data_IF_732154760915
#
_entry.id   IF_732154760915
#
_cell.length_a   1.000
_cell.length_b   1.000
_cell.length_c   1.000
_cell.angle_alpha   90.00
_cell.angle_beta   90.00
_cell.angle_gamma   90.00
#
_symmetry.space_group_name_H-M   'P 1'
#
loop_
_entity.id
_entity.type
_entity.pdbx_description
1 polymer ?
#
# COMPACT_ATOMS: atom_id res chain seq x y z
N UNK A 1 -9.74 4.08 20.76
CA UNK A 1 -9.13 5.24 20.84
C UNK A 1 -10.28 6.38 19.88
N UNK A 2 -10.49 7.51 20.05
CA UNK A 2 -11.03 8.29 19.10
C UNK A 2 -10.75 9.47 18.76
N UNK A 3 -10.82 9.43 17.42
CA UNK A 3 -10.61 10.86 16.66
C UNK A 3 -11.01 12.31 16.79
N UNK A 4 -10.39 13.25 17.38
CA UNK A 4 -10.76 14.37 17.81
C UNK A 4 -11.21 15.22 16.38
N UNK A 5 -12.39 15.98 16.62
CA UNK A 5 -12.89 16.67 15.61
C UNK A 5 -12.04 17.91 15.38
N UNK A 6 -11.83 17.97 13.78
CA UNK A 6 -11.10 18.88 13.25
C UNK A 6 -9.43 19.21 13.90
N UNK A 7 -8.56 17.58 13.86
CA UNK A 7 -6.87 17.47 14.26
C UNK A 7 -7.08 17.39 13.19
N UNK A 8 -5.81 17.98 13.14
CA UNK A 8 -4.63 18.17 11.73
C UNK A 8 -3.80 17.38 12.50
N UNK A 9 -2.93 16.25 11.55
CA UNK A 9 -1.99 15.42 11.97
C UNK A 9 -0.63 15.29 10.74
N UNK A 10 0.23 14.73 11.33
CA UNK A 10 1.44 15.74 10.07
C UNK A 10 1.57 14.42 8.87
N UNK A 11 1.02 13.23 9.29
CA UNK A 11 1.06 12.12 8.44
C UNK A 11 0.31 10.91 8.43
N UNK A 12 -0.41 10.30 7.05
CA UNK A 12 -0.98 8.85 7.49
C UNK A 12 -0.80 8.28 5.82
N UNK A 13 -0.58 7.25 6.88
CA UNK A 13 0.20 5.69 5.93
C UNK A 13 -0.22 4.69 5.86
N UNK A 14 -0.36 4.35 4.67
CA UNK A 14 -1.56 3.19 4.12
C UNK A 14 -0.90 2.77 2.97
N UNK A 15 -1.43 1.13 3.38
CA UNK A 15 -0.53 0.52 2.23
C UNK A 15 -1.43 -0.80 1.65
N UNK A 16 -1.26 -1.45 1.13
CA UNK A 16 -2.14 -2.93 0.72
C UNK A 16 -3.26 -3.02 0.43
N UNK A 17 -4.17 -1.70 -0.30
CA UNK A 17 -5.51 -1.99 -0.55
C UNK A 17 -5.58 -2.65 -1.65
N UNK A 18 -4.97 -3.33 -2.76
CA UNK A 18 -5.24 -4.11 -3.94
C UNK A 18 -6.42 -3.78 -4.32
N UNK A 19 -6.74 -2.26 -4.25
CA UNK A 19 -7.89 -1.69 -4.67
C UNK A 19 -8.45 -2.41 -6.13
N UNK A 20 -9.69 -2.29 -6.98
CA UNK A 20 -10.20 -2.84 -7.81
C UNK A 20 -10.29 -4.30 -7.89
N UNK A 21 -9.57 -4.96 -7.37
CA UNK A 21 -9.79 -6.93 -7.04
C UNK A 21 -11.30 -6.73 -6.54
N UNK A 22 -11.55 -8.33 -7.15
CA UNK A 22 -12.84 -8.59 -7.32
C UNK A 22 -12.49 -9.78 -6.28
N UNK A 23 -13.91 -9.58 -5.48
CA UNK A 23 -13.85 -10.67 -4.52
C UNK A 23 -14.17 -12.19 -4.72
N UNK A 24 -14.71 -12.41 -5.66
CA UNK A 24 -14.23 -13.58 -6.78
C UNK A 24 -13.06 -13.89 -7.02
N UNK A 25 -12.03 -13.40 -6.86
CA UNK A 25 -10.25 -13.72 -6.74
C UNK A 25 -9.89 -13.53 -5.66
N UNK A 26 -9.80 -12.71 -5.04
CA UNK A 26 -9.54 -12.54 -3.36
C UNK A 26 -10.27 -11.80 -2.93
N UNK A 27 -10.42 -12.15 -1.57
CA UNK A 27 -11.16 -11.29 -0.55
C UNK A 27 -10.31 -9.93 -0.11
N UNK A 28 -11.07 -9.30 0.45
CA UNK A 28 -10.57 -7.56 0.51
C UNK A 28 -12.10 -6.86 1.29
N UNK A 29 -11.33 -6.01 1.53
CA UNK A 29 -12.11 -5.11 2.91
C UNK A 29 -12.43 -3.49 2.57
N UNK A 30 -12.98 -3.53 0.97
CA UNK A 30 -12.77 -1.88 0.54
C UNK A 30 -13.81 -1.25 1.46
N UNK A 31 -15.00 -1.65 1.66
CA UNK A 31 -16.27 -1.61 2.41
C UNK A 31 -15.67 -0.61 3.99
N UNK A 32 -14.89 -1.27 4.35
CA UNK A 32 -14.19 -0.96 5.65
C UNK A 32 -13.13 0.14 5.82
N UNK A 33 -12.59 0.15 4.28
CA UNK A 33 -11.60 1.05 4.31
C UNK A 33 -12.47 2.15 3.90
N UNK A 34 -13.10 2.23 3.08
CA UNK A 34 -14.42 3.44 2.96
C UNK A 34 -15.07 4.00 4.28
N UNK A 35 -15.35 3.28 5.03
CA UNK A 35 -16.18 3.40 6.19
C UNK A 35 -14.96 4.35 7.32
N UNK A 36 -13.88 3.88 7.23
CA UNK A 36 -12.90 4.80 7.74
C UNK A 36 -12.85 5.94 7.32
N UNK A 37 -12.25 6.22 5.99
CA UNK A 37 -12.06 7.12 5.53
C UNK A 37 -13.06 8.32 5.18
N UNK A 38 -14.58 7.78 4.66
CA UNK A 38 -15.52 8.47 5.49
C UNK A 38 -15.45 8.99 6.59
N UNK A 39 -15.26 8.28 7.82
CA UNK A 39 -15.43 8.48 9.50
C UNK A 39 -14.14 9.89 9.38
N UNK A 40 -13.07 9.68 9.07
CA UNK A 40 -11.90 10.28 9.18
C UNK A 40 -12.16 12.19 8.47
N UNK A 41 -13.00 11.59 7.27
CA UNK A 41 -14.00 12.97 6.89
C UNK A 41 -14.91 13.55 7.57
N UNK A 42 -15.41 13.05 8.06
CA UNK A 42 -16.47 13.26 8.43
C UNK A 42 -16.12 14.10 10.07
N UNK A 43 -15.34 13.20 10.75
CA UNK A 43 -14.12 14.04 12.28
C UNK A 43 -13.66 15.34 11.66
N UNK A 44 -13.28 15.55 10.11
CA UNK A 44 -12.30 16.83 9.83
C UNK A 44 -11.07 16.99 10.37
N UNK A 45 -10.86 15.62 10.42
CA UNK A 45 -9.48 15.21 10.56
C UNK A 45 -8.49 15.32 9.27
N UNK A 46 -7.60 15.83 9.22
CA UNK A 46 -6.68 16.53 7.81
C UNK A 46 -5.02 15.72 8.53
N UNK A 47 -4.52 16.03 7.21
CA UNK A 47 -3.13 15.24 7.21
C UNK A 47 -2.15 16.16 6.38
N UNK A 48 -1.09 16.48 7.08
CA UNK A 48 -0.63 17.15 5.94
C UNK A 48 0.34 16.57 4.80
N UNK A 49 1.17 15.44 5.49
CA UNK A 49 1.15 13.84 4.46
C UNK A 49 0.68 12.76 4.55
N UNK A 50 0.45 12.67 2.64
CA UNK A 50 -0.54 11.09 2.78
C UNK A 50 0.54 10.54 1.93
N UNK A 51 0.59 9.16 2.12
CA UNK A 51 1.43 8.48 2.59
C UNK A 51 0.67 6.92 1.99
N UNK A 52 0.83 6.94 0.56
CA UNK A 52 0.57 5.56 0.01
C UNK A 52 1.71 4.20 -0.56
N UNK A 53 1.22 3.34 0.51
CA UNK A 53 2.79 2.69 0.70
C UNK A 53 2.88 1.37 -0.04
N UNK A 54 2.63 1.40 -1.62
CA UNK A 54 2.59 0.88 -2.41
C UNK A 54 1.34 0.19 -2.43
N UNK A 55 1.10 -1.28 -3.68
CA UNK A 55 -0.06 -2.11 -3.63
C UNK A 55 -1.12 -1.26 -3.63
N UNK A 56 -1.75 -0.05 -3.78
CA UNK A 56 -2.90 0.41 -3.56
C UNK A 56 -4.06 -0.09 -4.39
N UNK A 57 -3.25 0.06 -6.33
CA UNK A 57 -4.14 -0.87 -6.55
C UNK A 57 -3.72 -1.76 -7.40
N UNK A 58 -4.57 -3.16 -7.40
CA UNK A 58 -4.41 -4.10 -8.66
C UNK A 58 -4.05 -3.91 -9.71
N UNK A 59 -3.11 -4.65 -10.50
CA UNK A 59 -2.90 -4.27 -11.63
C UNK A 59 -2.53 -5.89 -12.43
N UNK A 60 -1.89 -6.73 -11.52
CA UNK A 60 -1.58 -8.35 -11.97
C UNK A 60 -2.82 -8.72 -12.53
N UNK A 61 -3.46 -8.79 -11.92
CA UNK A 61 -4.85 -9.48 -12.03
C UNK A 61 -5.60 -8.70 -13.36
N UNK A 62 -5.29 -7.80 -13.65
CA UNK A 62 -6.28 -6.86 -14.85
C UNK A 62 -5.33 -5.72 -15.16
N UNK A 63 -5.82 -5.28 -15.95
CA UNK A 63 -4.85 -4.03 -16.61
C UNK A 63 -6.16 -2.74 -16.00
N UNK A 64 -5.17 -1.86 -15.16
CA UNK A 64 -5.37 -0.50 -14.46
C UNK A 64 -5.74 0.66 -15.58
N UNK A 65 -5.15 0.79 -16.61
CA UNK A 65 -5.44 1.40 -17.25
C UNK A 65 -5.94 1.32 -18.49
N UNK A 66 -6.90 -0.12 -18.39
CA UNK A 66 -8.30 -0.52 -19.60
C UNK A 66 -9.02 -0.16 -18.16
N UNK A 67 -9.05 -0.11 -17.04
CA UNK A 67 -10.41 -0.07 -16.35
C UNK A 67 -10.18 1.76 -16.53
N UNK A 68 -9.32 2.36 -15.71
CA UNK A 68 -9.30 3.47 -15.89
C UNK A 68 -9.60 4.72 -17.45
N UNK A 69 -9.68 4.10 -18.14
CA UNK A 69 -10.41 4.24 -19.63
C UNK A 69 -11.88 3.71 -19.18
N UNK A 70 -12.86 3.02 -18.75
CA UNK A 70 -13.92 2.58 -18.76
C UNK A 70 -14.79 4.01 -18.13
N UNK A 71 -16.10 4.13 -18.44
CA UNK A 71 -16.97 4.82 -17.42
C UNK A 71 -16.66 4.71 -15.68
N UNK A 72 -17.09 3.45 -15.55
CA UNK A 72 -17.25 2.75 -14.38
C UNK A 72 -15.96 2.18 -13.61
N UNK A 73 -14.93 2.12 -14.51
CA UNK A 73 -13.84 2.13 -13.42
C UNK A 73 -13.03 2.89 -13.62
N UNK A 74 -13.26 4.81 -14.31
CA UNK A 74 -13.05 6.19 -13.52
C UNK A 74 -13.83 5.96 -12.27
N UNK A 75 -14.57 5.85 -12.47
CA UNK A 75 -15.77 6.18 -11.05
C UNK A 75 -15.20 5.71 -10.33
N UNK A 76 -14.50 4.22 -10.06
CA UNK A 76 -13.84 3.08 -8.86
C UNK A 76 -13.06 4.24 -8.67
N UNK A 77 -11.95 4.42 -9.74
CA UNK A 77 -10.85 5.35 -8.93
C UNK A 77 -11.04 6.40 -8.81
N UNK A 78 -11.77 7.22 -9.19
CA UNK A 78 -12.18 8.16 -8.50
C UNK A 78 -13.12 8.48 -6.84
N UNK A 79 -13.70 7.40 -6.75
CA UNK A 79 -14.48 6.74 -5.02
C UNK A 79 -13.16 6.97 -4.38
N UNK A 80 -12.23 6.24 -4.32
CA UNK A 80 -10.75 5.91 -3.48
C UNK A 80 -10.12 7.20 -3.61
N UNK A 81 -9.58 7.62 -4.66
CA UNK A 81 -8.82 8.91 -4.53
C UNK A 81 -9.37 10.21 -4.47
N UNK A 82 -10.69 10.35 -4.55
CA UNK A 82 -11.69 11.49 -3.93
C UNK A 82 -11.64 11.17 -2.41
N UNK A 83 -11.78 10.09 -2.01
CA UNK A 83 -11.63 10.33 -0.51
C UNK A 83 -10.30 10.01 0.09
N UNK A 84 -9.34 9.90 -0.25
CA UNK A 84 -8.06 9.80 0.57
C UNK A 84 -7.84 11.48 -0.18
N UNK A 85 -7.82 12.18 -1.04
CA UNK A 85 -7.69 13.45 -1.22
C UNK A 85 -8.49 14.34 -0.23
N UNK A 86 -9.74 13.63 -0.21
CA UNK A 86 -10.46 14.39 1.28
C UNK A 86 -9.79 14.48 2.83
N UNK A 87 -8.47 13.63 2.48
CA UNK A 87 -8.11 13.40 3.99
C UNK A 87 -6.43 14.37 3.93
N UNK A 88 -6.60 15.31 2.50
CA UNK A 88 -5.33 16.31 2.98
C UNK A 88 -5.54 17.63 3.31
N UNK A 89 -4.56 18.10 4.35
CA UNK A 89 -4.90 19.32 4.57
C UNK A 89 -4.59 20.69 3.65
N UNK A 90 -4.31 20.46 2.12
CA UNK A 90 -4.11 21.09 1.03
C UNK A 90 -2.72 21.88 1.35
N UNK A 91 -2.18 21.87 2.31
CA UNK A 91 -0.77 22.23 2.36
C UNK A 91 0.57 21.13 2.00
N UNK A 92 0.27 19.87 2.65
CA UNK A 92 1.37 19.24 2.43
C UNK A 92 1.23 18.56 1.31
N UNK A 93 2.23 17.14 1.34
CA UNK A 93 2.64 16.55 0.32
C UNK A 93 1.70 15.19 0.02
N UNK A 94 1.45 14.51 -0.89
CA UNK A 94 0.87 13.52 -1.29
C UNK A 94 2.13 12.49 -2.15
N UNK A 95 2.37 11.48 -1.31
CA UNK A 95 3.60 10.22 -1.88
C UNK A 95 2.41 8.93 -2.26
N UNK A 96 2.72 8.76 -3.67
CA UNK A 96 2.24 7.70 -3.92
C UNK A 96 3.80 6.90 -4.07
N UNK A 97 3.90 5.74 -3.44
CA UNK A 97 5.39 4.71 -3.43
C UNK A 97 4.70 3.59 -4.14
N UNK A 98 5.18 3.32 -5.40
CA UNK A 98 4.75 1.67 -6.31
C UNK A 98 5.18 1.01 -5.30
N UNK A 99 3.80 0.07 -5.62
CA UNK A 99 4.10 -1.16 -4.69
C UNK A 99 4.49 -2.12 -5.93
N UNK A 100 4.67 -3.52 -6.26
CA UNK A 100 4.75 -4.87 -7.16
C UNK A 100 3.16 -5.15 -7.91
N UNK A 101 2.38 -4.65 -7.12
CA UNK A 101 0.76 -5.32 -7.34
C UNK A 101 0.39 -3.78 -8.36
N UNK A 102 0.70 -2.87 -8.03
CA UNK A 102 0.67 -1.59 -9.00
C UNK A 102 0.77 -1.77 -10.23
N UNK A 103 1.71 -2.17 -10.80
CA UNK A 103 2.70 -2.41 -11.84
C UNK A 103 3.08 -3.72 -12.67
N UNK A 104 2.91 -4.04 -13.97
CA UNK A 104 3.44 -4.75 -14.60
C UNK A 104 4.75 -4.50 -15.36
N UNK A 105 5.43 -3.31 -14.86
CA UNK A 105 6.74 -2.76 -15.69
C UNK A 105 7.73 -3.33 -14.71
N UNK A 106 8.92 -3.55 -16.07
CA UNK A 106 9.90 -4.53 -15.65
C UNK A 106 10.90 -3.03 -14.60
N UNK A 107 10.45 -1.90 -14.92
CA UNK A 107 11.18 -1.04 -14.49
C UNK A 107 10.29 -0.16 -13.19
N UNK A 108 9.65 -1.14 -12.08
CA UNK A 108 8.53 -0.47 -11.10
C UNK A 108 8.22 0.70 -11.24
N UNK A 109 7.64 0.96 -12.71
CA UNK A 109 6.96 2.36 -12.99
C UNK A 109 5.44 2.24 -13.02
N UNK A 110 4.74 3.05 -12.71
CA UNK A 110 2.94 3.00 -13.00
C UNK A 110 3.00 2.92 -14.58
N UNK A 111 1.60 2.72 -15.26
CA UNK A 111 1.27 2.75 -16.38
C UNK A 111 1.11 4.06 -16.84
N UNK A 112 1.37 5.00 -17.73
CA UNK A 112 1.33 5.94 -18.07
C UNK A 112 0.26 6.73 -17.61
N UNK A 113 -1.39 6.05 -18.19
CA UNK A 113 -2.54 6.26 -17.34
C UNK A 113 -2.89 6.60 -16.04
N UNK A 114 -2.33 5.53 -15.66
CA UNK A 114 -2.79 5.81 -14.02
C UNK A 114 -1.73 7.04 -13.40
N UNK A 115 -0.21 7.03 -13.72
CA UNK A 115 0.43 7.99 -13.45
C UNK A 115 0.43 9.57 -13.64
N UNK A 116 -0.45 9.53 -15.28
CA UNK A 116 -1.00 10.65 -15.55
C UNK A 116 -2.54 11.13 -14.59
N UNK A 117 -3.18 10.51 -14.13
CA UNK A 117 -4.05 10.54 -13.54
C UNK A 117 -4.24 10.92 -12.04
N UNK A 118 -2.66 10.59 -11.37
CA UNK A 118 -2.25 10.30 -9.79
C UNK A 118 -1.43 12.13 -10.18
N UNK A 119 -0.38 12.29 -11.66
CA UNK A 119 -0.12 13.59 -11.19
C UNK A 119 -1.15 14.64 -11.22
N UNK A 120 -1.92 14.76 -12.11
CA UNK A 120 -3.06 15.61 -11.80
C UNK A 120 -4.02 15.37 -10.79
N UNK A 121 -3.93 14.83 -9.85
CA UNK A 121 -4.60 15.06 -8.40
C UNK A 121 -3.31 15.63 -7.73
N UNK A 122 -2.19 16.03 -8.15
CA UNK A 122 -0.95 16.68 -7.18
C UNK A 122 -0.48 15.13 -6.44
N UNK A 123 -0.38 14.06 -7.20
CA UNK A 123 0.68 12.68 -6.00
C UNK A 123 1.41 12.84 -6.77
N UNK A 124 2.82 13.08 -6.09
CA UNK A 124 4.46 12.93 -5.97
C UNK A 124 4.53 11.02 -6.10
N UNK A 125 4.65 10.57 -7.65
CA UNK A 125 5.14 9.04 -7.48
C UNK A 125 6.72 8.82 -7.69
N UNK A 126 7.08 7.62 -6.71
CA UNK A 126 8.23 7.51 -6.31
C UNK A 126 8.00 6.25 -5.94
N UNK A 127 9.85 5.48 -5.81
CA UNK A 127 9.78 4.07 -5.41
C UNK A 127 9.95 4.13 -3.77
N UNK A 128 10.68 5.68 -3.27
CA UNK A 128 10.65 5.78 -2.32
C UNK A 128 10.74 7.02 -1.64
N UNK A 129 9.93 7.67 -0.67
CA UNK A 129 9.55 9.15 0.01
C UNK A 129 10.73 8.64 1.43
N UNK A 130 11.47 9.55 1.58
CA UNK A 130 12.15 9.97 2.44
C UNK A 130 12.69 11.39 2.89
N UNK A 131 12.29 11.68 4.15
CA UNK A 131 12.73 13.33 5.10
C UNK A 131 13.77 12.73 5.85
N UNK A 132 13.71 13.67 6.81
CA UNK A 132 14.74 13.96 8.10
C UNK A 132 14.54 12.41 9.07
N UNK A 133 13.22 12.52 9.47
CA UNK A 133 12.29 11.68 10.10
C UNK A 133 11.79 10.02 9.59
N UNK A 134 11.60 9.95 8.46
CA UNK A 134 11.19 8.55 8.09
C UNK A 134 11.74 8.21 6.66
N UNK A 135 11.45 6.79 5.86
CA UNK A 135 11.87 6.31 4.91
C UNK A 135 10.70 5.33 4.45
N UNK A 136 9.74 5.69 3.55
CA UNK A 136 8.87 4.76 3.34
C UNK A 136 8.79 4.40 2.06
N UNK A 137 9.28 3.12 1.83
CA UNK A 137 9.32 1.78 0.66
C UNK A 137 8.01 1.26 0.72
N UNK A 138 7.55 0.45 -0.21
CA UNK A 138 6.51 -0.67 -0.17
C UNK A 138 7.17 -2.12 0.45
N UNK A 139 8.07 -2.58 0.60
CA UNK A 139 8.83 -3.50 0.60
C UNK A 139 9.46 -5.11 -0.06
N UNK A 140 9.02 -5.13 -1.36
CA UNK A 140 9.45 -6.04 -2.43
C UNK A 140 10.44 -6.27 -2.42
N UNK A 141 11.29 -4.89 -2.11
CA UNK A 141 13.19 -5.04 -2.32
C UNK A 141 13.70 -5.71 -1.20
N UNK A 142 13.12 -6.15 -0.49
CA UNK A 142 13.55 -7.08 0.71
C UNK A 142 13.60 -8.42 -0.33
N UNK A 143 12.53 -8.65 -0.86
CA UNK A 143 12.33 -10.15 -1.36
C UNK A 143 13.08 -10.09 -2.86
N UNK A 144 12.55 -9.22 -3.64
CA UNK A 144 13.41 -8.98 -4.91
C UNK A 144 14.96 -8.19 -4.99
N UNK A 145 15.52 -8.81 -6.08
CA UNK A 145 16.81 -8.51 -6.71
C UNK A 145 15.79 -8.19 -8.30
N UNK A 146 16.54 -7.30 -9.20
CA UNK A 146 15.91 -6.63 -10.24
C UNK A 146 15.69 -7.88 -11.24
N UNK A 147 16.56 -8.63 -11.25
CA UNK A 147 16.06 -10.09 -11.87
C UNK A 147 15.53 -10.89 -12.03
N UNK A 148 15.41 -11.51 -10.52
CA UNK A 148 14.16 -11.75 -9.74
C UNK A 148 12.92 -11.39 -10.17
N UNK A 149 12.57 -10.22 -10.04
CA UNK A 149 11.79 -8.99 -10.63
C UNK A 149 11.08 -9.73 -11.94
N UNK A 150 12.38 -8.90 -12.64
CA UNK A 150 11.94 -9.02 -14.39
C UNK A 150 11.12 -10.66 -14.67
N UNK A 151 12.17 -11.87 -14.16
CA UNK A 151 12.01 -13.11 -14.17
C UNK A 151 10.04 -12.97 -13.85
N UNK A 152 9.34 -12.83 -13.17
CA UNK A 152 8.72 -12.81 -12.55
C UNK A 152 7.03 -11.79 -12.81
N UNK A 153 7.82 -10.42 -13.75
CA UNK A 153 7.16 -9.84 -14.51
C UNK A 153 6.97 -10.74 -16.13
N UNK A 154 8.01 -10.89 -16.53
CA UNK A 154 8.03 -11.56 -17.76
C UNK A 154 6.81 -13.45 -17.46
N UNK A 155 6.52 -13.78 -16.50
CA UNK A 155 5.80 -14.90 -16.51
C UNK A 155 4.30 -14.73 -16.24
N UNK A 156 4.32 -13.19 -15.33
CA UNK A 156 3.38 -12.74 -15.24
C UNK A 156 2.30 -12.29 -16.27
N UNK A 157 3.28 -11.82 -17.40
CA UNK A 157 2.87 -11.06 -18.60
C UNK A 157 2.35 -12.21 -19.14
N UNK A 158 2.50 -13.15 -19.29
CA UNK A 158 2.45 -14.50 -20.33
C UNK A 158 1.30 -15.19 -19.49
N UNK A 159 1.01 -15.40 -18.25
CA UNK A 159 0.02 -15.69 -17.50
C UNK A 159 -1.15 -14.66 -18.15
N UNK A 160 -1.31 -13.31 -18.12
CA UNK A 160 -2.25 -12.10 -18.15
C UNK A 160 -2.66 -12.61 -19.90
N UNK A 161 -2.18 -12.81 -21.00
CA UNK A 161 -2.12 -12.96 -22.10
C UNK A 161 -3.34 -14.54 -22.22
N UNK A 162 -2.53 -15.19 -21.81
CA UNK A 162 -3.10 -16.86 -21.51
C UNK A 162 -4.46 -16.66 -20.97
N UNK A 163 -4.73 -16.23 -19.47
CA UNK A 163 -5.76 -15.89 -18.90
C UNK A 163 -6.83 -14.61 -19.81
N UNK A 164 -6.22 -13.51 -20.47
CA UNK A 164 -7.18 -13.01 -21.20
C UNK A 164 -7.39 -13.48 -22.44
N UNK A 165 -7.15 -14.73 -22.92
CA UNK A 165 -7.52 -15.69 -24.29
C UNK A 165 -8.52 -16.52 -23.54
N UNK A 166 -8.24 -17.05 -22.24
CA UNK A 166 -9.26 -18.07 -22.27
C UNK A 166 -9.26 -17.83 -20.10
N UNK A 167 -10.76 -17.27 -20.61
CA UNK A 167 -11.20 -16.83 -18.96
C UNK A 167 -11.15 -17.96 -17.98
N UNK A 168 -11.54 -19.03 -17.93
CA UNK A 168 -11.18 -20.21 -17.08
C UNK A 168 -10.13 -20.36 -16.32
N UNK A 169 -8.85 -19.78 -17.18
CA UNK A 169 -7.56 -20.13 -16.93
C UNK A 169 -7.10 -19.27 -15.69
N UNK A 170 -7.74 -18.32 -15.65
CA UNK A 170 -7.33 -17.29 -14.64
C UNK A 170 -7.21 -17.81 -13.12
N UNK A 171 -8.07 -18.56 -12.87
CA UNK A 171 -7.81 -19.27 -11.53
C UNK A 171 -6.51 -20.43 -11.50
N UNK A 172 -6.25 -20.55 -12.33
CA UNK A 172 -4.80 -21.66 -12.72
C UNK A 172 -3.99 -20.44 -12.71
N UNK A 173 -3.60 -19.39 -13.41
CA UNK A 173 -2.63 -18.62 -13.48
C UNK A 173 -2.03 -17.74 -12.15
N UNK A 174 -3.85 -18.04 -11.49
CA UNK A 174 -3.56 -17.30 -10.07
C UNK A 174 -3.02 -18.32 -9.05
N UNK A 175 -3.18 -19.47 -8.77
CA UNK A 175 -2.39 -20.80 -8.00
C UNK A 175 -1.26 -21.20 -8.85
N UNK A 176 -0.42 -20.93 -9.58
CA UNK A 176 0.59 -20.69 -10.23
C UNK A 176 1.35 -19.72 -9.92
N UNK A 177 0.83 -18.33 -9.80
CA UNK A 177 1.81 -17.46 -9.29
C UNK A 177 1.61 -17.97 -7.64
N UNK A 178 1.03 -18.03 -7.23
CA UNK A 178 0.69 -18.16 -5.48
C UNK A 178 1.49 -19.54 -5.36
N UNK A 179 1.67 -20.17 -5.54
CA UNK A 179 2.25 -21.55 -5.76
C UNK A 179 4.11 -21.42 -6.14
N UNK A 180 4.34 -20.60 -6.81
CA UNK A 180 5.72 -20.95 -7.80
C UNK A 180 6.43 -19.73 -7.87
N UNK A 181 5.67 -18.31 -8.07
CA UNK A 181 6.12 -16.94 -7.95
C UNK A 181 6.15 -16.23 -6.44
N UNK A 182 5.11 -16.43 -6.07
CA UNK A 182 5.22 -15.52 -4.40
C UNK A 182 5.72 -16.05 -3.51
N UNK A 183 7.23 -15.48 -3.61
CA UNK A 183 8.20 -15.67 -2.22
C UNK A 183 7.32 -15.27 -1.07
N UNK A 184 7.32 -16.52 -0.32
CA UNK A 184 6.60 -16.64 0.82
C UNK A 184 7.01 -15.28 1.83
N UNK A 185 5.93 -14.66 2.25
CA UNK A 185 6.19 -13.90 3.42
C UNK A 185 7.05 -14.69 4.73
N UNK A 186 7.93 -13.77 5.20
CA UNK A 186 8.08 -13.86 6.57
C UNK A 186 7.47 -14.52 7.34
N UNK A 187 7.52 -15.88 7.78
CA UNK A 187 6.72 -17.05 8.37
C UNK A 187 7.00 -16.96 10.01
N UNK A 188 8.30 -16.99 10.10
CA UNK A 188 8.60 -17.18 11.57
C UNK A 188 9.50 -15.69 12.23
N UNK A 189 9.91 -15.35 13.30
CA UNK A 189 9.99 -13.89 14.03
C UNK A 189 11.45 -13.76 13.11
N UNK A 190 12.47 -14.44 13.34
CA UNK A 190 13.30 -14.69 12.44
C UNK A 190 13.95 -14.61 11.39
N UNK A 191 13.24 -14.78 10.21
CA UNK A 191 12.38 -14.28 8.90
C UNK A 191 12.16 -12.89 8.88
N UNK A 192 11.27 -12.61 9.83
CA UNK A 192 10.85 -11.07 10.03
C UNK A 192 11.64 -10.38 10.41
N UNK A 193 13.17 -10.49 11.05
CA UNK A 193 14.14 -9.41 11.47
C UNK A 193 14.81 -9.77 10.21
N UNK A 194 15.32 -10.88 9.69
CA UNK A 194 16.37 -10.95 8.66
C UNK A 194 15.81 -10.26 7.55
N UNK A 195 14.18 -10.27 7.00
CA UNK A 195 14.07 -9.52 5.80
C UNK A 195 14.10 -8.40 6.37
N UNK A 196 13.48 -7.42 7.59
CA UNK A 196 13.65 -6.10 7.99
C UNK A 196 15.10 -5.62 8.57
N UNK A 197 16.01 -6.61 8.62
CA UNK A 197 17.59 -6.23 8.84
C UNK A 197 18.14 -5.59 7.38
N UNK A 198 18.02 -6.86 6.22
CA UNK A 198 18.37 -6.64 5.13
C UNK A 198 17.33 -5.04 4.41
N UNK A 199 16.10 -4.82 4.80
CA UNK A 199 15.49 -3.78 4.44
C UNK A 199 15.82 -2.66 4.94
N UNK A 200 16.42 -2.53 6.04
CA UNK A 200 17.15 -1.31 6.61
C UNK A 200 18.15 -1.04 6.21
N UNK A 201 19.00 -2.26 5.90
CA UNK A 201 20.61 -1.87 5.00
C UNK A 201 20.20 -1.30 3.43
N UNK A 202 19.46 -1.80 2.72
CA UNK A 202 18.73 -1.51 1.40
C UNK A 202 18.74 0.17 1.33
N UNK A 203 17.74 0.23 2.51
CA UNK A 203 17.53 1.56 2.44
C UNK A 203 18.17 2.50 3.12
N UNK A 204 19.83 2.22 3.85
CA UNK A 204 20.42 3.12 4.29
C UNK A 204 19.86 3.98 5.33
N UNK A 205 18.77 3.38 6.27
CA UNK A 205 17.79 3.77 7.15
C UNK A 205 18.46 4.66 8.52
N UNK A 206 19.52 4.24 8.74
CA UNK A 206 20.36 4.79 9.98
C UNK A 206 19.14 5.28 11.48
N UNK A 207 19.05 6.24 11.98
CA UNK A 207 17.94 6.40 12.57
C UNK A 207 16.67 7.04 12.35
N UNK A 208 16.11 6.99 11.11
CA UNK A 208 15.19 7.38 10.69
C UNK A 208 13.89 5.74 10.69
N UNK A 209 12.70 5.65 10.83
CA UNK A 209 11.30 5.24 11.05
C UNK A 209 11.64 4.65 9.57
N UNK A 210 11.85 3.51 9.34
CA UNK A 210 11.13 2.60 8.09
C UNK A 210 10.18 2.52 8.53
N UNK A 211 8.99 2.64 7.14
CA UNK A 211 7.77 2.34 7.32
C UNK A 211 7.64 1.85 5.81
N UNK A 212 6.86 0.35 5.71
CA UNK A 212 6.62 -0.23 4.65
C UNK A 212 5.12 -1.35 5.20
N UNK A 213 4.90 -1.67 3.73
CA UNK A 213 3.65 -2.87 3.54
C UNK A 213 4.09 -3.72 2.83
N UNK A 214 3.58 -4.07 2.37
CA UNK A 214 3.88 -5.61 1.18
C UNK A 214 3.81 -7.05 1.89
N UNK A 215 4.47 -7.48 3.47
CA UNK A 215 4.12 -8.46 3.92
C UNK A 215 2.76 -8.33 4.56
N UNK A 216 2.11 -7.64 4.86
CA UNK A 216 0.67 -7.90 5.17
C UNK A 216 0.46 -7.55 6.63
N UNK A 217 1.54 -8.10 7.35
CA UNK A 217 1.90 -8.09 9.18
C UNK A 217 1.79 -6.70 9.82
N UNK A 218 0.51 -6.55 10.03
CA UNK A 218 0.69 -5.33 11.02
C UNK A 218 1.34 -5.19 12.29
N UNK A 219 2.60 -4.56 12.25
CA UNK A 219 3.66 -4.96 13.48
C UNK A 219 4.89 -3.59 13.33
N UNK A 220 5.40 -3.47 14.75
CA UNK A 220 6.12 -2.36 15.04
C UNK A 220 7.24 -3.26 15.33
N UNK A 221 8.65 -2.70 15.27
CA UNK A 221 9.92 -3.44 16.14
C UNK A 221 10.68 -1.77 16.21
N UNK A 222 10.15 -1.43 17.57
CA UNK A 222 10.61 -0.19 18.01
C UNK A 222 12.56 -0.24 18.26
N UNK A 223 13.44 -1.77 18.40
CA UNK A 223 14.38 -1.56 18.41
C UNK A 223 15.33 -1.15 16.95
N UNK A 224 14.51 -1.65 16.25
CA UNK A 224 14.68 -1.14 14.60
C UNK A 224 14.00 0.24 14.18
N UNK A 225 13.45 0.56 15.12
CA UNK A 225 12.77 1.84 13.99
C UNK A 225 11.71 1.36 13.22
N UNK A 226 11.29 0.00 12.82
CA UNK A 226 10.51 -0.65 11.64
C UNK A 226 9.04 -0.34 12.25
N UNK A 227 8.12 0.18 10.70
CA UNK A 227 6.74 0.09 11.32
C UNK A 227 6.24 -0.67 9.71
N UNK A 228 5.42 -1.86 9.70
CA UNK A 228 4.33 -2.19 8.84
C UNK A 228 3.11 -1.60 8.87
N UNK A 229 2.79 -1.11 7.55
CA UNK A 229 1.45 -0.69 7.58
C UNK A 229 0.28 -1.96 7.74
N UNK A 230 0.34 -3.02 7.59
CA UNK A 230 -0.24 -4.37 7.23
C UNK A 230 -1.18 -3.89 6.24
N UNK A 231 -2.05 -4.37 5.97
CA UNK A 231 -3.05 -4.37 4.61
C UNK A 231 -4.84 -4.17 5.19
N UNK A 232 -5.52 -3.77 4.17
CA UNK A 232 -6.85 -3.80 4.01
C UNK A 232 -7.36 -4.66 3.01
N UNK A 233 -6.91 -6.22 3.49
CA UNK A 233 -7.28 -7.73 3.40
C UNK A 233 -7.13 -8.35 4.30
N UNK A 234 -6.89 -8.85 4.89
CA UNK A 234 -6.80 -8.83 6.90
C UNK A 234 -7.15 -7.90 7.58
N UNK A 235 -5.93 -7.27 7.58
CA UNK A 235 -5.72 -6.36 9.07
C UNK A 235 -6.10 -5.40 8.93
N UNK A 236 -6.97 -4.61 8.32
CA UNK A 236 -7.46 -3.10 8.79
C UNK A 236 -6.96 -2.30 9.20
N UNK A 237 -5.55 -1.68 9.14
CA UNK A 237 -4.71 -1.48 10.00
C UNK A 237 -4.39 -0.04 8.76
N UNK A 238 -4.09 1.38 9.45
CA UNK A 238 -3.01 2.44 8.87
C UNK A 238 -2.23 2.59 10.27
N UNK A 239 -1.42 3.87 9.76
CA UNK A 239 -0.29 4.48 10.60
C UNK A 239 -0.36 5.59 10.51
N UNK A 240 -0.26 6.64 12.14
CA UNK A 240 -0.35 8.44 11.57
C UNK A 240 0.42 8.64 12.51
N UNK A 241 1.25 9.82 11.97
CA UNK A 241 2.17 10.69 12.95
C UNK A 241 1.38 12.05 13.03
N UNK A 242 2.05 12.13 14.81
CA UNK A 242 1.99 13.51 15.55
C UNK A 242 3.50 13.84 16.21
N UNK A 243 3.51 14.61 15.26
CA UNK A 243 5.17 15.24 15.60
C UNK A 243 5.86 14.19 15.07
N UNK A 244 6.77 13.72 17.12
CA UNK A 244 7.70 12.11 16.83
C UNK A 244 6.97 11.06 17.16
N UNK A 245 5.47 11.05 16.91
CA UNK A 245 4.71 9.84 17.22
C UNK A 245 3.99 9.61 16.15
N UNK A 246 4.29 8.04 16.11
CA UNK A 246 3.89 6.99 15.02
C UNK A 246 2.68 6.15 16.02
N UNK A 247 1.64 6.10 15.44
CA UNK A 247 0.95 5.49 16.27
C UNK A 247 0.25 4.52 14.89
N UNK A 248 0.32 3.24 15.38
CA UNK A 248 -0.43 2.13 14.86
C UNK A 248 -1.70 1.91 14.95
N UNK A 249 -2.52 1.79 13.94
CA UNK A 249 -4.53 1.94 14.46
C UNK A 249 -4.92 0.32 13.84
N UNK A 250 -5.69 -0.26 14.16
CA UNK A 250 -6.14 -0.89 13.68
C UNK A 250 -8.18 -1.07 14.18
N UNK A 251 -8.61 -0.75 12.78
CA UNK A 251 -10.56 -0.72 12.76
C UNK A 251 -11.00 -2.02 13.18
N UNK A 252 -11.29 -2.87 14.43
CA UNK A 252 -11.80 -3.72 14.77
C UNK A 252 -13.10 -3.70 14.57
N UNK A 253 -14.00 -2.83 14.67
CA UNK A 253 -15.29 -2.52 13.86
C UNK A 253 -15.93 -1.34 13.31
N UNK A 254 -16.78 -0.91 13.26
CA UNK A 254 -17.18 0.30 12.15
C UNK A 254 -17.56 1.49 13.33
N UNK A 255 -16.12 2.13 12.84
CA UNK A 255 -15.69 3.31 13.94
C UNK A 255 -15.31 2.97 14.94
N UNK A 256 -14.91 1.84 15.32
CA UNK A 256 -14.08 1.00 16.49
C UNK A 256 -12.90 1.50 15.97
N UNK A 257 -11.49 2.23 16.66
CA UNK A 257 -10.56 2.03 16.43
C UNK A 257 -9.69 1.77 17.56
N UNK A 258 -8.48 0.46 17.31
CA UNK A 258 -7.81 0.04 18.58
C UNK A 258 -6.44 0.92 17.64
N UNK A 259 -5.64 0.87 19.07
CA UNK A 259 -3.94 1.67 19.33
C UNK A 259 -3.38 0.72 19.59
N UNK A 260 -2.78 -0.04 18.25
CA UNK A 260 -1.56 -1.42 18.67
C UNK A 260 -0.47 -0.77 19.09
N UNK A 261 0.09 0.10 18.55
CA UNK A 261 1.78 0.50 19.11
C UNK A 261 1.46 1.73 18.87
N UNK A 262 2.69 2.18 19.83
CA UNK A 262 2.96 3.49 19.42
C UNK A 262 4.49 3.74 19.60
N UNK A 263 5.38 4.40 18.35
CA UNK A 263 6.54 4.51 18.38
C UNK A 263 6.99 5.50 18.57
N UNK A 264 7.59 6.19 19.60
CA UNK A 264 8.59 7.97 19.62
C UNK A 264 10.14 7.81 18.87
N UNK A 265 10.20 8.92 18.66
CA UNK A 265 11.26 8.87 17.71
C UNK A 265 12.24 10.34 17.96
#
# INVERSE_FOLDING_TARGET
MKFRRGRLYDAFFISDIHYLLNKKIKSHKHKELFQLLDHLNKKEVRFDNLYLIGDIIENWFFSADRRLQRVKGKKRFNKLFERLDRLSSGNGKKYYVVGNHDTTSYLMRLTPKVEHYLIERGWIICEKAENETLIAIHGHQGQYNKFTWMGSILVLRILHVFASAFPAMFKFSENFYHKHLNRQDPSTVEETLHYYQKLSKLTHQDKKVLISGHTHDFLCIPKMNIINTGDWVKSNSFVIQDGKKFSGIRMIARKEFKKEFVLNV
#
